data_IF_603297510489
#
_entry.id   IF_603297510489
#
_cell.length_a   1.000
_cell.length_b   1.000
_cell.length_c   1.000
_cell.angle_alpha   90.00
_cell.angle_beta   90.00
_cell.angle_gamma   90.00
#
_symmetry.space_group_name_H-M   'P 1'
#
loop_
_entity.id
_entity.type
_entity.pdbx_description
1 polymer ?
#
# COMPACT_ATOMS: atom_id res chain seq x y z
N UNK A 1 1.37 9.37 3.30
CA UNK A 1 2.32 8.95 2.88
C UNK A 1 2.08 10.83 2.21
N UNK A 2 3.45 11.55 1.74
CA UNK A 2 3.42 12.61 0.97
C UNK A 2 3.82 14.07 1.16
N UNK A 3 3.62 14.80 1.24
CA UNK A 3 4.59 16.05 1.67
C UNK A 3 3.19 16.82 2.67
N UNK A 4 3.99 17.05 3.83
CA UNK A 4 3.35 17.74 4.76
C UNK A 4 3.80 19.43 5.36
N UNK A 5 4.82 19.90 4.48
CA UNK A 5 5.15 20.92 4.69
C UNK A 5 5.85 21.24 5.78
N UNK A 6 6.55 20.21 6.60
CA UNK A 6 6.37 20.16 8.20
C UNK A 6 7.94 19.79 8.29
N UNK A 7 8.36 20.50 9.20
CA UNK A 7 10.21 19.81 9.80
C UNK A 7 10.18 19.06 10.72
N UNK A 8 9.95 17.82 11.24
CA UNK A 8 10.21 16.85 12.24
C UNK A 8 11.09 17.32 12.85
N UNK A 9 12.36 17.59 12.69
CA UNK A 9 13.79 17.83 12.82
C UNK A 9 14.84 16.44 13.31
N UNK A 10 15.64 16.70 13.89
CA UNK A 10 16.79 15.81 14.35
C UNK A 10 16.63 14.91 15.54
N UNK A 11 15.50 16.03 16.60
CA UNK A 11 15.02 15.43 17.73
C UNK A 11 14.11 14.24 17.63
N UNK A 12 14.41 13.29 18.52
CA UNK A 12 13.83 11.72 18.66
C UNK A 12 12.72 12.28 19.89
N UNK A 13 11.37 11.79 19.40
CA UNK A 13 10.32 11.97 19.94
C UNK A 13 9.69 10.12 20.74
N UNK A 14 9.92 10.24 21.76
CA UNK A 14 9.14 8.91 22.10
C UNK A 14 9.47 7.37 20.89
N UNK A 15 8.38 6.93 20.31
CA UNK A 15 8.77 5.90 19.42
C UNK A 15 7.92 6.45 18.53
N UNK A 16 7.56 7.71 18.09
CA UNK A 16 7.17 8.63 17.12
C UNK A 16 8.09 8.78 15.67
N UNK A 17 8.93 9.96 16.63
CA UNK A 17 9.90 10.42 15.54
C UNK A 17 11.63 10.05 15.84
N UNK A 18 11.92 9.39 14.69
CA UNK A 18 13.58 8.63 15.26
C UNK A 18 14.25 9.77 14.71
N UNK A 19 15.88 9.75 15.81
CA UNK A 19 16.69 10.55 15.65
C UNK A 19 17.59 11.03 14.33
N UNK A 20 17.01 10.31 13.00
CA UNK A 20 17.63 10.70 12.36
C UNK A 20 16.97 11.17 11.20
N UNK A 21 16.08 12.15 11.53
CA UNK A 21 15.55 13.45 10.74
C UNK A 21 16.37 14.26 10.09
N UNK A 22 16.01 15.49 9.45
CA UNK A 22 16.89 16.70 9.11
C UNK A 22 16.23 18.21 9.65
N UNK A 23 16.78 19.06 9.93
CA UNK A 23 17.04 20.09 10.15
C UNK A 23 16.34 20.37 11.42
N UNK A 24 15.77 21.82 11.69
CA UNK A 24 15.31 21.99 12.56
C UNK A 24 13.34 21.85 12.99
N UNK A 25 12.78 21.56 13.69
CA UNK A 25 11.44 21.22 14.07
C UNK A 25 11.13 22.69 14.18
N UNK A 26 9.63 22.75 13.33
CA UNK A 26 9.30 23.89 13.00
C UNK A 26 7.43 23.87 13.46
N UNK A 27 6.60 24.53 14.01
CA UNK A 27 5.62 24.38 14.50
C UNK A 27 4.41 23.55 13.70
N UNK A 28 4.19 23.51 12.19
CA UNK A 28 3.82 22.40 12.15
C UNK A 28 4.39 20.85 11.65
N UNK A 29 5.59 20.78 12.22
CA UNK A 29 6.00 19.99 12.62
C UNK A 29 6.07 19.10 14.04
N UNK A 30 5.56 20.34 14.83
CA UNK A 30 5.18 19.69 16.42
C UNK A 30 3.94 19.25 16.17
N UNK A 31 2.84 20.07 15.56
CA UNK A 31 1.35 19.59 15.20
C UNK A 31 1.51 18.29 14.75
N UNK A 32 2.45 17.83 13.53
CA UNK A 32 2.07 16.75 13.10
C UNK A 32 2.45 15.44 13.82
N UNK A 33 3.33 15.62 14.99
CA UNK A 33 4.03 14.80 15.45
C UNK A 33 2.96 14.29 17.15
N UNK A 34 2.34 15.90 17.34
CA UNK A 34 1.08 15.50 18.36
C UNK A 34 -0.52 14.80 17.59
N UNK A 35 -0.16 14.98 15.73
CA UNK A 35 -1.20 14.18 15.16
C UNK A 35 -0.92 12.19 15.29
N UNK A 36 0.78 12.09 15.03
CA UNK A 36 1.16 11.01 15.22
C UNK A 36 1.29 10.25 16.16
N UNK A 37 1.73 10.53 17.56
CA UNK A 37 1.55 10.27 19.11
C UNK A 37 -0.28 9.92 19.44
N UNK A 38 -0.89 11.21 19.19
CA UNK A 38 -2.51 10.69 19.15
C UNK A 38 -2.77 9.40 18.08
N UNK A 39 -2.12 9.21 17.37
CA UNK A 39 -2.91 7.49 16.11
C UNK A 39 -2.26 6.98 16.42
N UNK A 40 -1.17 6.78 17.52
CA UNK A 40 -0.16 5.46 17.42
C UNK A 40 0.65 5.21 15.93
N UNK A 41 1.01 6.75 15.09
CA UNK A 41 1.89 6.38 14.08
C UNK A 41 3.35 6.69 13.81
N UNK A 42 3.90 6.60 13.21
CA UNK A 42 5.52 6.07 13.64
C UNK A 42 5.74 7.57 11.80
N UNK A 43 7.01 8.28 12.30
CA UNK A 43 7.62 9.00 11.51
C UNK A 43 8.61 8.19 10.22
N UNK A 44 8.46 7.57 9.73
CA UNK A 44 9.54 6.40 9.29
C UNK A 44 11.02 6.70 8.84
N UNK A 45 10.65 7.69 7.90
CA UNK A 45 11.95 8.19 7.41
C UNK A 45 13.37 9.29 8.67
N UNK A 46 12.72 9.09 9.46
CA UNK A 46 13.39 9.77 10.55
C UNK A 46 14.26 7.87 11.42
N UNK A 47 13.86 7.05 11.11
CA UNK A 47 14.31 6.48 11.86
C UNK A 47 15.40 5.59 11.41
N UNK A 48 16.06 5.60 10.16
CA UNK A 48 16.84 5.15 9.79
C UNK A 48 18.29 5.69 9.59
N UNK A 49 19.51 5.45 9.70
CA UNK A 49 20.40 6.36 9.15
C UNK A 49 20.70 6.00 7.89
N UNK A 50 20.71 7.28 7.69
CA UNK A 50 21.32 7.67 6.16
C UNK A 50 22.24 8.61 6.07
N UNK A 51 23.24 8.42 4.95
CA UNK A 51 24.26 9.71 4.33
C UNK A 51 23.29 11.00 4.30
N UNK A 52 23.56 12.00 4.89
CA UNK A 52 23.19 13.55 4.52
C UNK A 52 21.99 13.55 2.77
N UNK A 53 23.06 13.49 2.11
CA UNK A 53 22.37 13.19 0.44
C UNK A 53 20.92 12.76 0.53
N UNK A 54 20.43 11.73 1.21
CA UNK A 54 19.69 10.75 1.48
C UNK A 54 18.40 11.09 2.13
N UNK A 55 18.62 12.16 2.68
CA UNK A 55 17.83 12.62 3.88
C UNK A 55 16.57 13.94 3.43
N UNK A 56 17.24 14.70 2.76
CA UNK A 56 16.37 16.10 2.43
C UNK A 56 14.87 15.61 1.12
N UNK A 57 14.07 15.94 1.00
CA UNK A 57 13.14 15.58 0.35
C UNK A 57 12.60 16.79 -0.92
N UNK A 58 13.12 17.82 -0.81
CA UNK A 58 12.90 19.21 -1.31
C UNK A 58 13.97 20.28 -0.86
N UNK A 59 14.45 20.67 -2.38
CA UNK A 59 15.59 21.77 -2.42
C UNK A 59 14.91 23.06 -2.95
N UNK A 60 15.37 24.50 -2.48
CA UNK A 60 15.25 25.52 -2.99
C UNK A 60 15.77 25.83 -4.33
N UNK A 61 14.93 26.98 -5.16
CA UNK A 61 16.14 27.28 -6.27
C UNK A 61 17.27 27.94 -6.03
N UNK A 62 18.27 27.89 -6.59
CA UNK A 62 19.37 27.52 -6.68
C UNK A 62 20.19 26.63 -5.40
N UNK A 63 19.44 25.59 -5.17
CA UNK A 63 19.97 24.82 -3.85
C UNK A 63 20.78 25.45 -2.58
N UNK A 64 20.38 26.47 -2.72
CA UNK A 64 20.34 27.18 -1.17
C UNK A 64 20.22 26.13 0.11
N UNK A 65 19.10 25.46 0.02
CA UNK A 65 18.25 25.29 1.72
C UNK A 65 17.68 23.90 1.29
N UNK A 66 17.97 22.82 1.66
CA UNK A 66 17.28 21.42 1.64
C UNK A 66 16.64 20.89 2.58
N UNK A 67 15.82 20.62 2.77
CA UNK A 67 14.59 20.48 3.82
C UNK A 67 13.81 18.93 3.44
N UNK A 68 13.70 18.34 4.64
CA UNK A 68 13.09 16.96 4.72
C UNK A 68 11.33 17.81 5.38
N UNK A 69 10.81 17.64 4.24
CA UNK A 69 9.01 17.73 4.22
C UNK A 69 8.28 16.83 3.83
N UNK A 70 8.69 15.60 3.10
CA UNK A 70 7.94 14.41 2.39
C UNK A 70 8.16 13.34 3.40
N UNK A 71 7.39 12.84 4.23
CA UNK A 71 7.05 11.97 5.10
C UNK A 71 6.51 10.77 4.55
N UNK A 72 7.11 9.10 4.72
CA UNK A 72 6.21 8.20 4.89
C UNK A 72 5.77 8.19 6.51
N UNK A 73 4.31 7.35 6.39
CA UNK A 73 3.77 7.39 7.72
C UNK A 73 3.44 5.85 7.98
N UNK A 74 3.26 5.34 9.08
CA UNK A 74 2.93 4.37 9.03
C UNK A 74 2.46 4.12 10.80
N UNK A 75 1.63 3.13 11.12
CA UNK A 75 1.15 2.79 12.21
C UNK A 75 2.00 2.18 12.80
N UNK A 76 2.27 2.58 14.23
CA UNK A 76 3.34 1.74 15.36
C UNK A 76 3.31 -0.04 15.10
N UNK A 77 1.75 -0.42 14.56
CA UNK A 77 2.62 -1.92 15.00
C UNK A 77 2.79 -2.82 13.70
N UNK A 78 3.09 -2.24 13.37
CA UNK A 78 3.56 -2.45 11.83
C UNK A 78 5.21 -1.88 11.71
N UNK A 79 5.57 -1.42 12.87
CA UNK A 79 6.99 -0.86 12.51
C UNK A 79 8.07 -1.30 12.31
N UNK A 80 7.70 -2.55 12.74
CA UNK A 80 8.97 -4.04 12.22
C UNK A 80 8.72 -4.19 10.81
N UNK A 81 8.03 -4.21 10.22
CA UNK A 81 8.03 -4.60 8.88
C UNK A 81 8.89 -3.20 7.48
N UNK A 82 9.46 -2.36 8.22
CA UNK A 82 10.13 -1.09 7.39
C UNK A 82 11.26 -1.84 8.26
N UNK A 83 12.05 -2.30 6.07
CA UNK A 83 13.49 -2.39 6.52
C UNK A 83 14.47 -0.81 6.22
N UNK A 84 13.53 -0.21 5.25
CA UNK A 84 14.50 1.39 4.79
C UNK A 84 12.84 2.57 4.83
N UNK A 85 13.58 3.70 4.96
CA UNK A 85 13.22 4.77 4.04
C UNK A 85 14.52 6.04 3.93
N UNK A 86 14.25 5.99 2.43
CA UNK A 86 15.39 7.44 2.13
C UNK A 86 14.71 8.15 1.25
N UNK A 87 15.63 8.81 0.51
CA UNK A 87 15.19 9.64 -0.62
C UNK A 87 16.24 9.19 -1.42
N UNK A 88 16.17 9.38 -2.77
CA UNK A 88 16.64 9.10 -3.95
C UNK A 88 17.09 9.86 -4.95
N UNK A 89 17.66 10.60 -4.78
CA UNK A 89 17.69 12.40 -5.89
C UNK A 89 18.56 11.85 -6.79
N UNK A 90 18.49 10.50 -7.38
CA UNK A 90 19.25 10.17 -8.57
C UNK A 90 18.24 10.13 -9.56
N UNK A 91 16.47 9.84 -9.11
CA UNK A 91 15.85 9.60 -9.99
C UNK A 91 15.86 11.69 -10.18
N UNK A 92 15.63 11.62 -12.08
CA UNK A 92 14.69 13.17 -12.44
C UNK A 92 14.00 13.00 -12.72
N UNK A 93 13.40 14.03 -12.27
CA UNK A 93 11.54 13.84 -12.01
C UNK A 93 10.86 15.45 -12.24
N UNK A 94 12.00 15.82 -12.66
CA UNK A 94 11.95 17.67 -13.39
C UNK A 94 11.20 18.28 -12.28
N UNK A 95 11.09 18.33 -11.21
CA UNK A 95 10.99 18.51 -9.65
C UNK A 95 11.88 18.91 -8.74
N UNK A 96 11.53 20.28 -7.66
CA UNK A 96 12.49 20.76 -6.77
C UNK A 96 11.86 19.60 -5.44
N UNK A 97 10.97 18.26 -5.46
CA UNK A 97 11.22 17.34 -4.90
C UNK A 97 11.62 16.24 -5.46
N UNK A 98 12.65 15.24 -4.13
CA UNK A 98 13.04 13.75 -3.79
C UNK A 98 12.35 13.53 -4.10
N UNK A 99 11.67 12.03 -4.67
CA UNK A 99 11.02 10.94 -4.32
C UNK A 99 11.56 9.71 -2.72
N UNK A 100 10.58 9.76 -2.06
CA UNK A 100 10.96 9.05 -1.14
C UNK A 100 10.92 7.71 -1.16
N UNK A 101 11.72 7.29 -1.08
CA UNK A 101 11.60 5.20 -1.09
C UNK A 101 11.37 4.77 0.31
N UNK A 102 10.19 3.91 0.39
CA UNK A 102 10.21 2.99 1.84
C UNK A 102 10.59 1.39 0.96
N UNK A 103 11.24 0.60 1.70
CA UNK A 103 11.56 -0.97 1.52
C UNK A 103 10.69 -1.74 2.88
N UNK A 104 9.84 -2.39 2.23
CA UNK A 104 8.70 -3.00 3.37
C UNK A 104 8.97 -4.61 3.34
N UNK A 105 9.33 -5.76 4.20
CA UNK A 105 8.90 -6.53 4.37
C UNK A 105 7.31 -7.12 4.89
N UNK A 106 6.67 -7.63 3.87
CA UNK A 106 5.03 -8.05 4.30
C UNK A 106 5.23 -9.46 4.49
N UNK A 107 4.15 -10.12 5.36
CA UNK A 107 4.20 -10.97 5.71
C UNK A 107 2.05 -11.18 5.50
N UNK A 108 1.98 -11.82 4.07
CA UNK A 108 0.33 -11.73 3.85
C UNK A 108 -0.03 -13.06 4.31
N UNK A 109 -1.16 -12.84 5.04
CA UNK A 109 -2.13 -13.93 5.83
C UNK A 109 -2.77 -14.40 4.33
N UNK A 110 -3.09 -15.86 3.58
CA UNK A 110 -3.78 -15.97 2.55
C UNK A 110 -5.33 -16.10 2.98
N UNK A 111 -6.15 -15.20 2.79
CA UNK A 111 -7.51 -15.24 2.63
C UNK A 111 -8.16 -16.20 1.79
N UNK A 112 -7.89 -17.62 2.13
CA UNK A 112 -8.76 -18.35 0.87
C UNK A 112 -10.08 -18.63 1.84
N UNK A 113 -11.18 -18.18 1.07
CA UNK A 113 -12.39 -18.55 1.08
C UNK A 113 -12.11 -20.57 1.40
N UNK A 114 -12.68 -20.83 2.52
CA UNK A 114 -12.67 -22.52 2.00
C UNK A 114 -13.23 -23.08 0.73
N UNK A 115 -12.62 -23.64 0.05
CA UNK A 115 -13.39 -24.05 -1.28
C UNK A 115 -14.16 -25.02 -1.45
N UNK A 116 -15.48 -25.33 -0.74
CA UNK A 116 -16.60 -25.49 -0.50
C UNK A 116 -16.55 -26.92 -1.86
N UNK A 117 -15.65 -28.16 -1.82
CA UNK A 117 -15.90 -29.55 -2.80
C UNK A 117 -17.40 -29.66 -2.91
N UNK A 118 -17.87 -29.06 -3.40
CA UNK A 118 -19.47 -29.18 -3.78
C UNK A 118 -19.77 -30.89 -4.57
N UNK A 119 -19.95 -31.71 -3.79
CA UNK A 119 -19.98 -33.09 -4.28
C UNK A 119 -21.21 -33.03 -5.21
N UNK A 120 -21.88 -32.75 -6.16
CA UNK A 120 -22.50 -33.40 -6.98
C UNK A 120 -23.24 -34.40 -6.96
N UNK A 121 -23.76 -35.19 -6.06
CA UNK A 121 -24.58 -36.22 -6.17
C UNK A 121 -25.57 -36.45 -7.94
N UNK A 122 -24.67 -37.33 -8.41
CA UNK A 122 -25.07 -37.46 -9.91
C UNK A 122 -26.07 -38.10 -9.97
N UNK A 123 -26.31 -39.42 -8.84
CA UNK A 123 -27.08 -40.38 -9.03
C UNK A 123 -28.76 -39.69 -8.99
N UNK A 124 -28.77 -38.67 -8.09
CA UNK A 124 -30.11 -37.91 -8.22
C UNK A 124 -30.26 -37.36 -9.62
N UNK A 125 -29.67 -37.27 -11.06
CA UNK A 125 -29.65 -37.30 -11.91
C UNK A 125 -30.71 -38.81 -12.85
N UNK A 126 -30.52 -39.36 -12.51
CA UNK A 126 -31.05 -41.00 -12.58
C UNK A 126 -31.77 -41.17 -11.98
N UNK A 127 -32.03 -41.16 -10.49
CA UNK A 127 -33.96 -41.04 -10.05
C UNK A 127 -34.84 -40.19 -9.85
N UNK A 128 -34.18 -39.14 -10.15
CA UNK A 128 -35.68 -38.29 -10.24
C UNK A 128 -35.39 -37.71 -11.54
N UNK A 129 -36.38 -38.02 -11.95
CA UNK A 129 -37.57 -37.56 -13.26
C UNK A 129 -37.24 -36.33 -13.80
N UNK A 130 -37.72 -35.25 -12.48
CA UNK A 130 -38.14 -33.88 -12.71
C UNK A 130 -36.61 -33.13 -12.49
N UNK A 131 -36.06 -33.44 -11.99
CA UNK A 131 -34.63 -32.91 -11.60
C UNK A 131 -33.70 -33.17 -12.90
N UNK A 132 -34.09 -34.02 -13.49
CA UNK A 132 -33.47 -34.77 -15.12
C UNK A 132 -34.00 -33.74 -15.70
N UNK A 133 -34.96 -33.03 -16.06
CA UNK A 133 -35.75 -32.71 -16.96
C UNK A 133 -35.59 -31.03 -17.29
N UNK A 134 -35.48 -30.54 -16.07
CA UNK A 134 -34.90 -29.34 -15.34
C UNK A 134 -33.67 -29.09 -15.87
N UNK A 135 -32.87 -30.31 -15.49
CA UNK A 135 -31.61 -29.69 -15.62
C UNK A 135 -31.04 -29.83 -17.53
N UNK A 136 -31.79 -30.69 -18.65
CA UNK A 136 -31.55 -30.71 -19.69
C UNK A 136 -32.50 -29.86 -20.55
N UNK A 137 -33.54 -29.37 -19.44
CA UNK A 137 -33.94 -27.70 -20.25
C UNK A 137 -32.51 -26.49 -19.96
N UNK A 138 -32.06 -26.09 -18.94
CA UNK A 138 -31.43 -25.58 -18.64
C UNK A 138 -30.16 -25.27 -19.37
N UNK A 139 -29.47 -26.70 -20.03
CA UNK A 139 -28.63 -27.32 -20.71
C UNK A 139 -28.79 -26.96 -22.02
N UNK A 140 -30.24 -27.23 -22.11
CA UNK A 140 -30.67 -26.53 -23.86
C UNK A 140 -30.71 -25.34 -23.99
N UNK A 141 -30.94 -24.39 -23.16
CA UNK A 141 -31.70 -23.20 -23.34
C UNK A 141 -29.63 -22.29 -22.86
N UNK A 142 -29.17 -22.75 -22.56
CA UNK A 142 -27.88 -22.53 -22.24
C UNK A 142 -27.27 -22.15 -24.05
N UNK A 143 -27.01 -23.87 -24.37
CA UNK A 143 -26.24 -23.59 -25.84
C UNK A 143 -27.27 -23.15 -26.71
N UNK A 144 -28.75 -22.62 -27.04
CA UNK A 144 -29.21 -22.66 -27.99
C UNK A 144 -28.75 -21.35 -28.78
N UNK A 145 -28.02 -20.54 -27.93
CA UNK A 145 -27.50 -19.33 -28.72
C UNK A 145 -26.26 -19.74 -29.42
N UNK A 146 -25.72 -20.74 -29.41
CA UNK A 146 -24.83 -21.11 -30.25
C UNK A 146 -25.07 -22.43 -31.60
N UNK A 147 -26.22 -22.43 -31.41
CA UNK A 147 -27.01 -22.98 -32.77
C UNK A 147 -27.47 -22.78 -33.99
N UNK A 148 -27.71 -21.20 -33.84
CA UNK A 148 -27.71 -20.10 -34.79
C UNK A 148 -26.56 -19.78 -35.58
N UNK A 149 -25.10 -19.75 -34.89
CA UNK A 149 -24.07 -19.60 -35.60
C UNK A 149 -23.39 -20.24 -36.74
N UNK A 150 -24.18 -21.34 -37.16
CA UNK A 150 -24.05 -22.58 -38.16
C UNK A 150 -24.45 -22.63 -39.31
N UNK A 151 -25.46 -21.90 -39.71
CA UNK A 151 -26.60 -21.62 -40.65
C UNK A 151 -26.26 -20.19 -41.37
N UNK A 152 -25.54 -19.75 -41.31
CA UNK A 152 -24.71 -18.79 -42.29
C UNK A 152 -23.65 -18.90 -42.92
N UNK A 153 -24.02 -20.18 -44.43
CA UNK A 153 -22.97 -20.41 -45.25
C UNK A 153 -24.10 -19.88 -46.49
#
# INVERSE_FOLDING_TARGET
MGDFNAKVGTEKVDDIVGKHGLGIRNERGEKLIEWCQTNNIIVGNTWFQQPPRRKWTWKSPGDETRNQIDYMLISKRYRNAWLMAKTYPSADCYSDHVQVVGKFKLKLKKNSKPFTNIKVDLAILKTNQTIREKYQISVQNKFEALGDAEEVE
#
